data_IF_833969888289
#
_entry.id   IF_833969888289
#
_cell.length_a   1.000
_cell.length_b   1.000
_cell.length_c   1.000
_cell.angle_alpha   90.00
_cell.angle_beta   90.00
_cell.angle_gamma   90.00
#
_symmetry.space_group_name_H-M   'P 1'
#
loop_
_entity.id
_entity.type
_entity.pdbx_description
1 polymer ?
#
# COMPACT_ATOMS: atom_id res chain seq x y z
N UNK A 1 33.54 -6.92 14.07
CA UNK A 1 33.66 -6.49 12.93
C UNK A 1 31.94 -6.17 13.82
N UNK A 2 31.46 -4.86 13.84
CA UNK A 2 29.77 -4.46 14.58
C UNK A 2 29.12 -3.94 12.90
N UNK A 3 28.46 -4.71 12.60
CA UNK A 3 27.92 -4.15 11.17
C UNK A 3 26.68 -3.10 11.38
N UNK A 4 27.06 -1.41 11.48
CA UNK A 4 26.30 -0.49 11.66
C UNK A 4 25.34 -0.64 10.45
N UNK A 5 23.99 -1.59 11.06
CA UNK A 5 22.99 -0.70 10.41
C UNK A 5 22.50 0.76 9.91
N UNK A 6 22.42 1.61 9.31
CA UNK A 6 21.61 2.78 9.33
C UNK A 6 20.27 2.89 10.01
N UNK A 7 20.12 3.43 11.30
CA UNK A 7 19.25 3.63 12.13
C UNK A 7 18.38 4.77 11.34
N UNK A 8 17.46 4.62 10.87
CA UNK A 8 17.10 5.49 10.10
C UNK A 8 16.04 5.75 10.75
N UNK A 9 15.88 7.43 11.50
CA UNK A 9 15.19 8.19 12.08
C UNK A 9 13.54 8.26 11.95
N UNK A 10 12.80 7.59 12.67
CA UNK A 10 11.39 7.87 12.31
C UNK A 10 11.09 8.51 13.54
N UNK A 11 10.44 9.42 13.30
CA UNK A 11 9.97 10.28 14.36
C UNK A 11 9.07 9.47 14.74
N UNK A 12 8.24 9.48 16.42
CA UNK A 12 7.32 8.89 17.42
C UNK A 12 6.39 9.34 16.95
N UNK A 13 5.52 7.86 15.98
CA UNK A 13 4.26 8.53 15.83
C UNK A 13 4.47 7.84 14.10
N UNK A 14 5.37 8.45 13.18
CA UNK A 14 5.11 8.34 11.95
C UNK A 14 5.65 7.13 11.49
N UNK A 15 5.41 5.91 11.38
CA UNK A 15 5.71 4.49 10.79
C UNK A 15 6.19 5.22 9.33
N UNK A 16 7.03 5.25 8.96
CA UNK A 16 7.77 4.91 7.22
C UNK A 16 6.53 4.16 6.61
N UNK A 17 5.42 5.11 6.17
CA UNK A 17 4.71 4.06 4.38
C UNK A 17 5.61 3.06 3.86
N UNK A 18 6.03 1.99 4.60
CA UNK A 18 7.21 1.37 3.68
C UNK A 18 6.48 0.90 2.47
N UNK A 19 7.02 1.12 1.41
CA UNK A 19 6.50 0.78 -0.03
C UNK A 19 6.61 -0.71 -0.25
N UNK A 20 6.11 -1.25 0.85
CA UNK A 20 6.07 -2.88 0.62
C UNK A 20 4.70 -3.16 0.04
N UNK A 21 4.87 -4.64 -0.12
CA UNK A 21 3.89 -5.40 -1.08
C UNK A 21 2.58 -5.25 0.35
N UNK A 22 1.54 -5.18 0.14
CA UNK A 22 0.25 -4.87 1.41
C UNK A 22 -0.80 -5.98 1.12
N UNK A 23 -1.11 -6.77 1.80
CA UNK A 23 -2.45 -7.37 1.55
C UNK A 23 -3.60 -6.13 1.23
N UNK A 24 -4.82 -6.79 0.61
CA UNK A 24 -5.95 -5.61 0.65
C UNK A 24 -6.59 -5.14 1.79
N UNK A 25 -6.89 -6.25 2.71
CA UNK A 25 -7.18 -5.93 4.11
C UNK A 25 -6.41 -5.02 4.84
N UNK A 26 -4.84 -4.87 4.52
CA UNK A 26 -3.98 -3.74 5.28
C UNK A 26 -3.83 -2.86 5.37
N UNK A 27 -4.34 -2.61 3.68
CA UNK A 27 -4.33 -1.14 2.93
C UNK A 27 -5.67 -0.57 3.37
N UNK A 28 -6.79 -1.65 3.12
CA UNK A 28 -8.07 -0.84 3.82
C UNK A 28 -7.98 -0.79 5.27
N UNK A 29 -7.20 -1.31 6.34
CA UNK A 29 -7.03 -0.76 7.67
C UNK A 29 -5.83 0.13 7.59
N UNK A 30 -5.21 0.84 7.04
CA UNK A 30 -4.22 1.82 6.87
C UNK A 30 -5.14 3.12 6.49
N UNK A 31 -6.01 2.69 6.05
CA UNK A 31 -7.13 4.00 4.70
C UNK A 31 -8.55 4.16 6.39
N UNK A 32 -8.53 3.44 7.37
CA UNK A 32 -9.33 3.03 8.16
C UNK A 32 -10.94 2.72 7.37
N UNK A 33 -10.46 1.93 6.60
CA UNK A 33 -11.81 1.65 5.60
C UNK A 33 -11.95 0.29 5.82
N UNK A 34 -13.61 0.21 5.89
CA UNK A 34 -13.59 -1.68 5.24
C UNK A 34 -13.36 -2.00 4.38
N UNK A 35 -13.20 -3.29 3.98
CA UNK A 35 -12.94 -3.58 2.35
C UNK A 35 -13.46 -4.06 1.59
N UNK A 36 -15.10 -3.71 1.87
CA UNK A 36 -15.48 -3.40 0.78
C UNK A 36 -15.74 -2.12 -0.03
N UNK A 37 -15.73 -1.12 0.56
CA UNK A 37 -15.09 0.32 0.21
C UNK A 37 -13.81 0.04 -0.27
N UNK A 38 -12.56 -0.34 0.47
CA UNK A 38 -11.48 -0.77 -0.36
C UNK A 38 -11.68 -0.78 -1.59
N UNK A 39 -12.25 -2.34 -2.14
CA UNK A 39 -12.10 -3.28 -2.64
C UNK A 39 -13.06 -2.31 -4.13
N UNK A 40 -14.43 -1.17 -3.83
CA UNK A 40 -14.83 -0.71 -4.62
C UNK A 40 -13.34 0.39 -5.30
N UNK A 41 -12.86 1.01 -4.36
CA UNK A 41 -11.86 2.04 -4.87
C UNK A 41 -10.69 1.06 -5.79
N UNK A 42 -10.64 0.15 -4.97
CA UNK A 42 -9.57 -0.86 -6.35
C UNK A 42 -10.65 -1.24 -7.64
N UNK A 43 -11.60 -1.00 -7.51
CA UNK A 43 -12.14 -1.45 -8.85
C UNK A 43 -12.56 -0.26 -9.92
N UNK A 44 -12.37 1.36 -9.15
CA UNK A 44 -12.34 2.46 -9.54
C UNK A 44 -10.97 2.25 -10.48
N UNK A 45 -10.12 2.02 -9.92
CA UNK A 45 -8.42 2.40 -10.60
C UNK A 45 -8.22 0.97 -11.17
N UNK A 46 -9.59 -0.15 -11.90
CA UNK A 46 -8.68 -1.54 -11.65
C UNK A 46 -7.74 -1.39 -13.52
N UNK A 47 -8.38 -0.78 -14.41
CA UNK A 47 -7.63 -0.57 -15.19
C UNK A 47 -6.45 -0.06 -15.69
N UNK A 48 -6.11 0.75 -14.56
CA UNK A 48 -4.55 1.73 -14.38
C UNK A 48 -3.99 0.51 -13.70
N UNK A 49 -4.76 -0.24 -12.59
CA UNK A 49 -3.59 -1.59 -11.55
C UNK A 49 -3.70 -2.55 -12.54
N UNK A 50 -4.82 -2.73 -13.52
CA UNK A 50 -4.27 -4.19 -14.81
C UNK A 50 -2.73 -3.49 -15.89
N UNK A 51 -2.52 -2.55 -15.77
CA UNK A 51 -1.30 -1.95 -16.46
C UNK A 51 -0.30 -2.42 -15.62
N UNK A 52 -0.22 -2.47 -14.23
CA UNK A 52 0.66 -2.09 -13.19
C UNK A 52 0.86 -4.44 -12.70
N UNK A 53 0.08 -4.84 -13.47
CA UNK A 53 0.18 -6.08 -13.60
C UNK A 53 -1.15 -7.15 -12.39
N UNK A 54 -1.72 -6.34 -11.67
CA UNK A 54 -2.85 -6.63 -10.94
C UNK A 54 -3.26 -7.27 -11.63
N UNK A 55 -3.88 -8.27 -10.77
CA UNK A 55 -5.39 -9.61 -11.46
C UNK A 55 -5.86 -9.17 -9.95
N UNK A 56 -7.10 -9.45 -10.63
CA UNK A 56 -7.89 -9.48 -10.09
C UNK A 56 -8.77 -10.50 -8.61
N UNK A 57 -7.70 -11.90 -8.98
CA UNK A 57 -7.13 -12.74 -7.59
C UNK A 57 -6.13 -12.45 -6.92
N UNK A 58 -5.64 -11.55 -7.57
CA UNK A 58 -4.33 -10.87 -6.42
C UNK A 58 -4.79 -10.54 -5.30
N UNK A 59 -4.61 -11.29 -4.06
CA UNK A 59 -4.45 -10.86 -2.49
C UNK A 59 -3.64 -9.86 -2.31
N UNK A 60 -2.48 -9.98 -2.70
CA UNK A 60 -1.02 -9.23 -2.48
C UNK A 60 -0.95 -7.95 -3.36
N UNK A 61 -0.58 -6.89 -3.01
CA UNK A 61 -0.89 -5.32 -3.71
C UNK A 61 0.66 -5.43 -4.15
N UNK A 62 1.43 -5.27 -5.12
CA UNK A 62 2.73 -4.92 -5.14
C UNK A 62 2.99 -3.48 -4.69
N UNK A 63 4.39 -2.99 -4.67
CA UNK A 63 4.48 -2.34 -3.47
C UNK A 63 4.44 -0.75 -5.02
N UNK A 64 4.40 -1.15 -6.04
CA UNK A 64 4.14 -0.43 -6.77
C UNK A 64 2.74 0.22 -7.31
N UNK A 65 2.01 -0.97 -7.16
CA UNK A 65 0.36 -0.27 -6.72
C UNK A 65 0.22 -0.18 -5.46
N UNK A 66 0.87 0.37 -4.60
CA UNK A 66 0.53 0.59 -3.01
C UNK A 66 0.92 2.29 -3.39
N UNK A 67 1.74 2.30 -4.03
CA UNK A 67 2.44 3.77 -4.03
C UNK A 67 1.48 3.94 -5.33
N UNK A 68 1.12 3.76 -5.96
CA UNK A 68 -0.08 4.33 -6.89
C UNK A 68 -1.41 4.74 -6.16
N UNK A 69 -1.86 4.11 -5.32
CA UNK A 69 -2.51 4.14 -4.42
C UNK A 69 -2.70 5.07 -3.66
N UNK A 70 -1.43 5.20 -2.65
CA UNK A 70 -1.02 6.57 -1.99
C UNK A 70 -0.97 7.55 -2.63
N UNK A 71 -0.26 7.86 -3.80
CA UNK A 71 -0.32 9.07 -4.79
C UNK A 71 -2.24 9.38 -5.35
N UNK A 72 -3.15 8.54 -5.17
CA UNK A 72 -4.07 8.60 -5.87
C UNK A 72 -5.40 9.23 -4.70
N UNK A 73 -4.99 8.44 -3.60
CA UNK A 73 -5.76 8.21 -2.11
C UNK A 73 -5.71 8.99 -1.50
N UNK A 74 -4.14 9.13 -1.19
CA UNK A 74 -3.87 10.53 -0.15
C UNK A 74 -2.57 9.85 0.67
N UNK A 75 -1.53 9.62 1.07
CA UNK A 75 -0.68 8.95 2.30
C UNK A 75 -1.63 9.01 3.25
N UNK A 76 -2.22 7.73 3.45
CA UNK A 76 -2.56 7.62 4.80
C UNK A 76 -2.04 8.06 6.34
#
# INVERSE_FOLDING_TARGET
MKSLQPKRVYFEGEQPTKLRAYYKYELAALYNVCTKTFSSWIHTYLEELEKFGYKKSTKLLRPEVVRFLFERLGEP
#
